data_IF_964063247404
#
_entry.id   IF_964063247404
#
_cell.length_a   1.000
_cell.length_b   1.000
_cell.length_c   1.000
_cell.angle_alpha   90.00
_cell.angle_beta   90.00
_cell.angle_gamma   90.00
#
_symmetry.space_group_name_H-M   'P 1'
#
loop_
_entity.id
_entity.type
_entity.pdbx_description
1 polymer ?
#
# COMPACT_ATOMS: atom_id res chain seq x y z
N UNK A 1 31.02 23.66 -16.24
CA UNK A 1 31.39 24.05 -15.40
C UNK A 1 29.88 23.74 -14.13
N UNK A 2 30.43 22.80 -13.74
CA UNK A 2 29.19 22.19 -12.92
C UNK A 2 29.75 22.67 -11.14
N UNK A 3 28.32 23.63 -11.15
CA UNK A 3 28.36 24.31 -9.57
C UNK A 3 27.82 22.53 -8.81
N UNK A 4 28.77 22.68 -8.07
CA UNK A 4 28.91 21.61 -6.75
C UNK A 4 27.56 22.37 -5.85
N UNK A 5 26.58 21.78 -5.42
CA UNK A 5 25.28 21.99 -4.63
C UNK A 5 26.22 21.22 -3.58
N UNK A 6 27.08 22.11 -2.74
CA UNK A 6 27.27 21.98 -1.26
C UNK A 6 26.02 22.59 -0.43
N UNK A 7 25.20 21.40 0.37
CA UNK A 7 24.26 22.00 1.28
C UNK A 7 24.62 23.25 2.01
N UNK A 8 23.61 24.30 1.83
CA UNK A 8 24.03 25.90 2.59
C UNK A 8 24.78 25.02 4.69
N UNK A 9 25.77 25.25 4.90
CA UNK A 9 26.01 25.22 6.59
C UNK A 9 24.92 25.81 7.13
N UNK A 10 24.33 24.71 7.90
CA UNK A 10 23.12 25.14 8.79
C UNK A 10 21.21 25.39 8.22
N UNK A 11 21.22 24.76 7.19
CA UNK A 11 19.66 23.97 6.87
C UNK A 11 19.73 22.73 7.98
N UNK A 12 17.97 22.19 8.26
CA UNK A 12 17.92 21.42 8.95
C UNK A 12 18.09 20.18 8.72
N UNK A 13 18.51 20.04 7.32
CA UNK A 13 19.08 18.75 6.22
C UNK A 13 20.20 18.55 7.33
N UNK A 14 21.20 19.61 6.87
CA UNK A 14 22.62 19.30 7.29
C UNK A 14 22.90 19.31 8.86
N UNK A 15 21.90 19.51 9.75
CA UNK A 15 21.82 19.46 10.76
C UNK A 15 21.32 18.26 11.39
N UNK A 16 20.66 17.49 10.77
CA UNK A 16 19.73 16.17 10.59
C UNK A 16 21.36 15.68 10.36
N UNK A 17 21.83 16.04 9.20
CA UNK A 17 22.98 15.07 9.05
C UNK A 17 24.31 14.80 9.81
N UNK A 18 24.50 15.99 10.29
CA UNK A 18 25.78 16.33 11.42
C UNK A 18 25.17 15.71 12.88
N UNK A 19 23.67 15.01 13.04
CA UNK A 19 23.58 14.63 14.21
C UNK A 19 23.49 13.22 13.83
N UNK A 20 23.14 12.48 12.92
CA UNK A 20 23.30 11.48 11.99
C UNK A 20 24.47 10.91 12.34
N UNK A 21 25.49 11.50 11.79
CA UNK A 21 27.02 11.45 11.84
C UNK A 21 27.47 11.50 13.05
N UNK A 22 26.88 12.13 13.99
CA UNK A 22 27.40 12.17 15.57
C UNK A 22 27.14 11.22 16.26
N UNK A 23 26.08 10.45 16.12
CA UNK A 23 25.78 8.76 16.57
C UNK A 23 26.72 7.67 16.12
N UNK A 24 27.28 7.52 15.05
CA UNK A 24 27.80 6.89 14.52
C UNK A 24 29.83 7.36 15.02
N UNK A 25 30.22 6.67 15.82
CA UNK A 25 31.29 6.88 15.95
C UNK A 25 32.23 6.91 15.06
N UNK A 26 33.17 7.47 14.26
CA UNK A 26 34.14 7.39 12.56
C UNK A 26 34.75 6.36 12.98
N UNK A 27 34.27 5.06 12.93
CA UNK A 27 35.16 4.10 12.83
C UNK A 27 36.23 4.35 11.43
N UNK A 28 37.28 4.58 11.69
CA UNK A 28 38.49 4.94 10.74
C UNK A 28 38.56 3.76 9.67
N UNK A 29 38.03 4.43 8.67
CA UNK A 29 37.91 3.43 7.29
C UNK A 29 39.29 2.29 6.76
N UNK A 30 40.36 2.84 8.18
CA UNK A 30 41.35 1.43 8.26
C UNK A 30 40.91 0.46 8.99
N UNK A 31 39.43 0.45 9.61
CA UNK A 31 39.37 -0.80 11.31
C UNK A 31 38.14 -1.60 10.05
N UNK A 32 37.38 -0.38 9.76
CA UNK A 32 36.67 -0.92 8.73
C UNK A 32 36.48 -2.00 7.54
N UNK A 33 37.74 -1.16 6.68
CA UNK A 33 38.64 -1.82 5.83
C UNK A 33 39.37 -3.23 6.54
N UNK A 34 39.59 -3.50 7.75
CA UNK A 34 40.63 -4.33 8.32
C UNK A 34 39.39 -5.61 8.63
N UNK A 35 38.02 -5.31 8.48
CA UNK A 35 37.02 -6.22 9.21
C UNK A 35 36.91 -7.18 7.52
N UNK A 36 37.05 -6.48 6.21
CA UNK A 36 36.68 -6.67 5.06
C UNK A 36 37.25 -8.28 4.75
N UNK A 37 36.45 -9.27 4.25
CA UNK A 37 36.75 -10.44 3.64
C UNK A 37 37.85 -10.59 2.75
N UNK A 38 38.88 -11.10 2.73
CA UNK A 38 40.06 -10.88 1.95
C UNK A 38 40.17 -11.02 0.41
N UNK A 39 39.10 -12.00 0.47
CA UNK A 39 38.85 -12.46 -1.06
C UNK A 39 37.30 -12.16 -1.40
N UNK A 40 36.58 -11.84 -2.09
CA UNK A 40 35.41 -11.53 -2.54
C UNK A 40 35.45 -13.13 -3.73
N UNK A 41 34.41 -13.37 -3.44
CA UNK A 41 33.69 -14.22 -4.67
C UNK A 41 32.46 -13.28 -5.31
N UNK A 42 33.61 -13.87 -6.77
CA UNK A 42 33.47 -12.43 -7.41
C UNK A 42 31.77 -12.73 -8.69
N UNK A 43 31.14 -14.47 -8.07
CA UNK A 43 30.24 -14.44 -8.65
C UNK A 43 29.32 -13.95 -8.20
N UNK A 44 28.97 -14.75 -6.46
CA UNK A 44 27.94 -14.06 -5.90
C UNK A 44 28.09 -12.85 -5.66
N UNK A 45 29.00 -11.56 -5.82
CA UNK A 45 28.95 -10.38 -5.59
C UNK A 45 28.16 -9.67 -6.88
N UNK A 46 28.45 -10.11 -8.03
CA UNK A 46 27.43 -9.82 -9.28
C UNK A 46 26.29 -10.30 -9.14
N UNK A 47 25.69 -11.29 -8.66
CA UNK A 47 24.80 -12.04 -8.57
C UNK A 47 23.77 -10.48 -7.36
N UNK A 48 24.01 -10.69 -6.63
CA UNK A 48 23.74 -9.58 -5.61
C UNK A 48 23.36 -8.17 -5.78
N UNK A 49 24.73 -7.81 -6.64
CA UNK A 49 24.87 -6.68 -7.49
C UNK A 49 24.08 -5.98 -7.95
N UNK A 50 23.58 -7.27 -9.36
CA UNK A 50 22.73 -7.01 -10.57
C UNK A 50 21.19 -7.17 -10.24
N UNK A 51 20.92 -7.67 -8.83
CA UNK A 51 19.42 -7.99 -8.00
C UNK A 51 19.05 -6.59 -7.85
N UNK A 52 20.31 -6.20 -6.90
CA UNK A 52 19.99 -4.45 -6.21
C UNK A 52 19.77 -3.60 -6.89
N UNK A 53 20.64 -3.79 -8.15
CA UNK A 53 20.74 -2.71 -9.58
C UNK A 53 19.24 -2.74 -10.12
N UNK A 54 18.38 -4.01 -10.42
CA UNK A 54 17.13 -4.07 -10.81
C UNK A 54 16.20 -3.34 -9.94
N UNK A 55 16.03 -4.24 -8.66
CA UNK A 55 15.36 -3.34 -7.60
C UNK A 55 15.56 -1.58 -7.58
N UNK A 56 16.54 -1.04 -7.42
CA UNK A 56 16.71 -0.01 -7.53
C UNK A 56 16.41 0.64 -8.74
N UNK A 57 16.28 0.55 -10.15
CA UNK A 57 15.53 0.76 -11.21
C UNK A 57 13.94 0.64 -10.95
N UNK A 58 13.67 -0.43 -10.76
CA UNK A 58 12.21 -0.38 -10.79
C UNK A 58 11.55 0.41 -9.32
N UNK A 59 12.54 0.52 -8.59
CA UNK A 59 11.92 1.41 -7.06
C UNK A 59 11.99 2.84 -7.51
N UNK A 60 12.95 3.44 -8.08
CA UNK A 60 13.00 4.75 -9.21
C UNK A 60 11.75 5.11 -9.83
N UNK A 61 11.74 4.21 -11.18
CA UNK A 61 10.53 4.21 -11.89
C UNK A 61 9.46 4.21 -11.46
N UNK A 62 9.05 3.34 -10.70
CA UNK A 62 7.83 3.56 -9.51
C UNK A 62 7.20 5.00 -9.05
N UNK A 63 8.68 5.30 -8.10
CA UNK A 63 8.39 6.74 -7.68
C UNK A 63 8.40 7.74 -8.63
N UNK A 64 8.98 7.99 -9.63
CA UNK A 64 8.54 8.84 -10.87
C UNK A 64 7.12 8.73 -11.22
N UNK A 65 6.71 7.19 -11.36
CA UNK A 65 5.54 7.18 -12.29
C UNK A 65 4.49 8.03 -11.05
N UNK A 66 4.32 7.72 -9.87
CA UNK A 66 3.80 8.34 -8.81
C UNK A 66 3.62 9.83 -8.51
N UNK A 67 4.72 10.60 -9.29
CA UNK A 67 5.27 12.37 -9.13
C UNK A 67 4.61 13.12 -10.34
N UNK A 68 4.56 14.14 -10.34
CA UNK A 68 4.09 15.04 -11.58
C UNK A 68 5.95 15.27 -12.81
N UNK A 69 6.95 14.12 -11.84
CA UNK A 69 8.07 14.08 -12.54
C UNK A 69 7.82 13.04 -13.86
N UNK A 70 6.68 12.43 -14.01
CA UNK A 70 6.55 11.65 -14.86
C UNK A 70 6.53 11.40 -16.37
N UNK A 71 6.59 13.13 -16.88
CA UNK A 71 6.54 13.65 -17.77
C UNK A 71 8.08 14.21 -18.10
N UNK A 72 8.95 14.03 -17.09
CA UNK A 72 10.35 14.79 -17.56
C UNK A 72 11.23 13.26 -18.21
N UNK A 73 11.15 13.27 -19.57
CA UNK A 73 11.39 12.95 -20.28
C UNK A 73 13.15 12.40 -20.16
N UNK A 74 14.23 13.55 -19.73
CA UNK A 74 15.43 13.77 -19.65
C UNK A 74 15.92 12.97 -18.94
N UNK A 75 15.14 13.16 -17.56
CA UNK A 75 15.65 12.17 -15.96
C UNK A 75 15.39 10.65 -16.32
N UNK A 76 14.18 10.55 -17.16
CA UNK A 76 13.99 8.65 -17.47
C UNK A 76 15.26 8.50 -18.22
N UNK A 77 16.15 9.37 -19.34
CA UNK A 77 17.25 8.84 -20.12
C UNK A 77 18.13 9.19 -19.45
N UNK A 78 18.42 10.11 -18.30
CA UNK A 78 19.59 9.96 -18.08
C UNK A 78 19.93 9.00 -16.82
N UNK A 79 18.58 8.48 -16.59
CA UNK A 79 18.67 7.10 -15.51
C UNK A 79 18.53 6.11 -15.99
N UNK A 80 18.05 6.05 -17.23
CA UNK A 80 18.73 4.54 -18.05
C UNK A 80 20.37 4.33 -18.69
N UNK A 81 20.60 5.82 -19.18
CA UNK A 81 22.15 6.02 -19.06
C UNK A 81 22.99 5.21 -18.34
N UNK A 82 22.87 6.53 -16.88
CA UNK A 82 23.53 5.62 -15.91
C UNK A 82 23.56 4.27 -15.48
N UNK A 83 22.19 3.50 -15.55
CA UNK A 83 22.18 2.15 -15.18
C UNK A 83 22.45 1.37 -16.16
N UNK A 84 23.04 2.00 -17.50
CA UNK A 84 23.61 1.12 -18.90
C UNK A 84 25.04 1.12 -18.38
N UNK A 85 25.54 2.15 -18.09
CA UNK A 85 27.17 2.57 -18.05
C UNK A 85 27.26 1.60 -16.23
N UNK A 86 26.77 1.35 -15.31
CA UNK A 86 26.95 0.75 -14.43
C UNK A 86 26.78 -0.40 -14.04
N UNK A 87 26.15 -0.95 -15.52
CA UNK A 87 25.92 -2.33 -15.68
C UNK A 87 26.62 -3.09 -16.53
N UNK A 88 27.33 -2.16 -17.51
CA UNK A 88 28.69 -2.50 -18.18
C UNK A 88 30.17 -2.61 -17.06
N UNK A 89 30.04 -1.76 -16.37
CA UNK A 89 31.37 -1.56 -15.81
C UNK A 89 31.09 -2.63 -14.63
N UNK A 90 30.00 -2.76 -14.38
CA UNK A 90 29.99 -4.67 -13.36
C UNK A 90 30.30 -5.63 -13.93
N UNK A 91 29.71 -5.53 -15.69
CA UNK A 91 30.71 -6.55 -16.11
C UNK A 91 31.96 -7.27 -16.89
N UNK A 92 32.61 -5.84 -16.44
CA UNK A 92 33.75 -5.54 -16.78
C UNK A 92 35.22 -6.12 -15.38
N UNK A 93 33.95 -5.90 -14.37
CA UNK A 93 34.78 -5.98 -13.23
C UNK A 93 34.32 -7.26 -12.81
N UNK A 94 33.19 -8.49 -13.12
CA UNK A 94 33.13 -9.76 -12.78
C UNK A 94 33.75 -10.52 -13.90
N UNK A 95 34.15 -10.11 -15.13
CA UNK A 95 34.95 -10.62 -16.50
C UNK A 95 34.06 -11.88 -16.60
N UNK A 96 35.07 -13.07 -16.17
CA UNK A 96 34.21 -14.69 -16.34
C UNK A 96 33.99 -15.21 -15.59
N UNK A 97 33.31 -14.59 -14.43
CA UNK A 97 33.15 -14.99 -13.15
C UNK A 97 31.27 -14.56 -13.34
N UNK A 98 30.64 -13.95 -14.26
CA UNK A 98 29.47 -13.45 -14.19
C UNK A 98 28.98 -15.31 -14.60
N UNK A 99 27.58 -15.76 -13.88
CA UNK A 99 27.10 -16.33 -13.56
C UNK A 99 26.29 -16.81 -14.79
N UNK A 100 25.78 -18.17 -15.29
CA UNK A 100 25.04 -18.52 -16.30
C UNK A 100 23.97 -19.75 -15.84
N UNK A 101 22.91 -19.62 -16.01
CA UNK A 101 21.89 -20.21 -15.51
C UNK A 101 21.50 -21.05 -16.26
N UNK A 102 21.41 -22.29 -16.19
CA UNK A 102 20.22 -23.69 -16.96
C UNK A 102 19.03 -23.80 -16.83
N UNK A 103 18.46 -24.04 -17.54
CA UNK A 103 16.97 -23.76 -17.23
C UNK A 103 17.07 -25.51 -16.88
N UNK A 104 15.71 -26.40 -16.31
CA UNK A 104 15.61 -27.37 -15.77
C UNK A 104 16.23 -28.35 -16.70
N UNK A 105 16.08 -28.47 -17.92
CA UNK A 105 16.07 -29.38 -19.00
C UNK A 105 17.54 -29.55 -18.92
N UNK A 106 18.54 -28.72 -18.89
CA UNK A 106 19.68 -28.38 -19.26
C UNK A 106 20.19 -28.20 -20.22
N UNK A 107 19.76 -27.84 -21.30
CA UNK A 107 19.57 -27.88 -22.85
C UNK A 107 20.14 -26.11 -22.98
N UNK A 108 18.86 -25.56 -22.10
CA UNK A 108 19.00 -24.07 -22.41
C UNK A 108 19.53 -23.21 -21.30
N UNK A 109 20.47 -22.13 -21.74
CA UNK A 109 21.38 -21.32 -20.94
C UNK A 109 20.47 -20.07 -20.68
N UNK A 110 20.25 -19.53 -19.57
CA UNK A 110 19.65 -18.10 -19.50
C UNK A 110 20.87 -17.41 -18.68
N UNK A 111 21.15 -16.39 -19.24
CA UNK A 111 21.77 -15.04 -18.18
C UNK A 111 21.31 -15.06 -17.53
N UNK A 112 21.84 -14.73 -16.52
CA UNK A 112 21.82 -14.62 -14.90
C UNK A 112 20.90 -13.47 -14.98
N UNK A 113 21.53 -12.20 -15.82
CA UNK A 113 20.90 -10.88 -15.67
C UNK A 113 19.62 -10.70 -16.26
N UNK A 114 18.62 -11.41 -17.26
CA UNK A 114 17.58 -11.66 -17.19
C UNK A 114 16.43 -12.48 -16.47
N UNK A 115 17.69 -13.12 -15.54
CA UNK A 115 16.82 -14.00 -14.27
C UNK A 115 16.51 -12.97 -13.54
N UNK A 116 18.06 -11.76 -13.10
CA UNK A 116 17.50 -10.81 -11.96
C UNK A 116 16.46 -10.04 -12.19
N UNK A 117 15.94 -9.17 -13.56
CA UNK A 117 15.38 -8.39 -14.47
C UNK A 117 14.17 -9.05 -13.70
N UNK A 118 13.86 -10.74 -14.58
CA UNK A 118 12.21 -11.02 -13.93
C UNK A 118 11.87 -10.86 -12.84
N UNK A 119 12.99 -11.27 -11.57
CA UNK A 119 12.79 -11.25 -9.73
C UNK A 119 12.47 -10.43 -10.20
N UNK A 120 13.02 -9.21 -9.86
CA UNK A 120 12.73 -8.04 -9.57
C UNK A 120 11.63 -7.48 -10.18
N UNK A 121 11.09 -7.73 -11.21
CA UNK A 121 9.53 -7.23 -11.75
C UNK A 121 8.62 -8.37 -10.87
N UNK A 122 8.78 -9.51 -10.57
CA UNK A 122 8.11 -10.47 -9.81
C UNK A 122 8.31 -9.66 -8.49
N UNK A 123 8.88 -9.42 -7.65
CA UNK A 123 9.24 -8.71 -6.63
C UNK A 123 7.71 -7.50 -5.96
N UNK A 124 8.19 -6.49 -7.59
CA UNK A 124 7.56 -5.39 -8.08
C UNK A 124 6.07 -5.47 -7.80
N UNK A 125 5.40 -6.53 -8.47
CA UNK A 125 4.64 -7.14 -9.00
C UNK A 125 3.67 -7.86 -7.77
N UNK A 126 4.51 -8.65 -6.64
CA UNK A 126 3.79 -8.76 -5.80
C UNK A 126 3.76 -8.24 -4.85
N UNK A 127 4.69 -6.94 -4.47
CA UNK A 127 4.51 -5.75 -4.00
C UNK A 127 3.01 -5.09 -3.75
N UNK A 128 2.89 -4.47 -5.62
CA UNK A 128 2.06 -3.78 -5.75
C UNK A 128 0.34 -4.60 -5.94
N UNK A 129 0.81 -5.95 -5.60
CA UNK A 129 -0.73 -7.03 -5.56
C UNK A 129 -1.29 -6.99 -4.12
N UNK A 130 -0.07 -6.86 -2.85
CA UNK A 130 -0.34 -6.86 -1.74
C UNK A 130 -0.55 -5.44 -1.12
N UNK A 131 -0.16 -4.31 -1.86
CA UNK A 131 -0.94 -3.21 -1.91
C UNK A 131 -2.68 -3.06 -2.40
N UNK A 132 -2.98 -3.53 -3.37
CA UNK A 132 -4.05 -3.60 -3.76
C UNK A 132 -5.02 -4.46 -2.98
N UNK A 133 -4.69 -5.42 -2.56
CA UNK A 133 -5.11 -6.36 -1.51
C UNK A 133 -5.25 -5.57 -0.80
N UNK A 134 -4.61 -4.83 -0.13
CA UNK A 134 -4.77 -4.09 1.63
C UNK A 134 -5.85 -2.60 1.38
N UNK A 135 -5.66 -2.55 -0.28
CA UNK A 135 -6.85 -1.12 -0.50
C UNK A 135 -8.05 -1.65 -0.62
N UNK A 136 -8.48 -2.76 -1.47
CA UNK A 136 -9.50 -3.56 -1.35
C UNK A 136 -10.06 -3.68 0.18
N UNK A 137 -8.97 -4.23 0.87
CA UNK A 137 -9.50 -4.57 2.41
C UNK A 137 -9.53 -3.43 2.92
N UNK A 138 -9.43 -2.28 3.32
CA UNK A 138 -9.76 -1.24 4.09
C UNK A 138 -10.70 -0.69 3.21
N UNK A 139 -11.05 -0.42 2.09
CA UNK A 139 -12.14 -0.37 1.30
C UNK A 139 -13.39 -1.33 1.71
N UNK A 140 -13.01 -2.72 1.86
CA UNK A 140 -14.25 -3.97 2.46
C UNK A 140 -14.19 -3.33 4.38
N UNK A 141 -13.76 -2.52 4.72
CA UNK A 141 -13.80 -2.44 6.10
C UNK A 141 -14.23 -1.40 6.52
N UNK A 142 -14.37 -0.17 5.70
CA UNK A 142 -15.01 0.86 5.74
C UNK A 142 -16.16 0.68 5.17
N UNK A 143 -16.09 -0.03 4.07
CA UNK A 143 -17.84 -0.54 2.88
C UNK A 143 -18.26 -1.69 3.65
N UNK A 144 -19.24 -1.62 4.43
CA UNK A 144 -20.65 -2.89 4.90
C UNK A 144 -20.24 -4.21 4.39
N UNK A 145 -20.29 -4.97 4.73
CA UNK A 145 -20.10 -6.10 4.78
C UNK A 145 -21.86 -6.85 5.41
N UNK A 146 -22.35 -7.59 4.14
CA UNK A 146 -23.24 -8.27 4.52
C UNK A 146 -23.32 -9.35 5.92
N UNK A 147 -24.10 -8.61 6.77
CA UNK A 147 -24.03 -9.53 7.96
C UNK A 147 -25.24 -10.95 7.91
N UNK A 148 -25.93 -10.98 6.84
CA UNK A 148 -27.24 -11.63 6.50
C UNK A 148 -27.68 -11.66 8.24
N UNK A 149 -28.01 -10.23 8.60
CA UNK A 149 -28.76 -10.44 9.90
C UNK A 149 -30.00 -9.94 9.90
N UNK A 150 -30.98 -11.11 9.16
CA UNK A 150 -32.42 -11.29 9.36
C UNK A 150 -33.48 -10.11 9.85
N UNK A 151 -32.75 -8.94 10.30
CA UNK A 151 -33.62 -7.95 10.81
C UNK A 151 -34.12 -7.14 9.92
N UNK A 152 -34.03 -6.57 8.96
CA UNK A 152 -34.31 -5.92 8.13
C UNK A 152 -35.86 -5.99 7.94
N UNK A 153 -36.34 -5.31 7.48
CA UNK A 153 -38.21 -5.66 7.33
C UNK A 153 -38.08 -6.10 5.78
N UNK A 154 -37.61 -5.50 4.85
CA UNK A 154 -37.60 -5.93 3.34
C UNK A 154 -36.97 -7.25 3.10
N UNK A 155 -35.79 -7.34 3.99
CA UNK A 155 -35.48 -8.63 3.74
C UNK A 155 -35.99 -9.81 4.34
N UNK A 156 -36.64 -9.88 5.59
CA UNK A 156 -38.04 -10.39 6.17
C UNK A 156 -38.86 -10.76 4.93
N UNK A 157 -39.65 -10.22 5.03
CA UNK A 157 -40.70 -10.11 3.71
C UNK A 157 -40.22 -10.81 1.94
N UNK A 158 -38.88 -10.17 1.74
CA UNK A 158 -38.12 -11.49 0.38
C UNK A 158 -38.18 -12.75 0.79
N UNK A 159 -37.44 -12.63 2.53
CA UNK A 159 -37.03 -14.15 2.97
C UNK A 159 -38.55 -15.18 2.63
N UNK A 160 -39.65 -14.48 3.66
CA UNK A 160 -41.20 -15.11 3.58
C UNK A 160 -41.48 -15.17 2.18
N UNK A 161 -41.18 -14.37 1.15
CA UNK A 161 -41.29 -14.82 0.05
C UNK A 161 -40.67 -15.90 -1.08
N UNK A 162 -39.35 -15.82 -0.47
CA UNK A 162 -38.63 -16.70 -1.47
C UNK A 162 -38.99 -18.42 -0.32
N UNK A 163 -39.74 -18.90 0.86
CA UNK A 163 -39.68 -19.58 1.28
C UNK A 163 -41.55 -20.11 1.01
N UNK A 164 -41.78 -19.24 0.25
CA UNK A 164 -43.02 -19.65 -0.41
C UNK A 164 -43.11 -20.29 -1.72
N UNK A 165 -42.28 -19.55 -2.49
CA UNK A 165 -41.57 -19.65 -3.41
C UNK A 165 -41.41 -21.34 -3.78
N UNK A 166 -40.44 -21.37 -2.96
CA UNK A 166 -39.96 -23.04 -2.71
C UNK A 166 -40.49 -23.94 -2.38
N UNK A 167 -41.80 -23.88 -0.81
CA UNK A 167 -42.19 -24.72 -0.18
C UNK A 167 -43.28 -25.16 -1.00
N UNK A 168 -43.76 -23.88 -1.86
CA UNK A 168 -45.18 -23.56 -2.27
C UNK A 168 -46.05 -23.29 -0.54
N UNK A 169 -47.73 -22.91 -1.35
CA UNK A 169 -48.27 -22.18 -0.59
C UNK A 169 -48.76 -23.76 0.06
N UNK A 170 -49.74 -23.80 1.12
CA UNK A 170 -50.86 -24.95 1.56
C UNK A 170 -51.43 -25.20 0.42
N UNK A 171 -51.24 -26.50 0.59
CA UNK A 171 -51.82 -27.55 -1.05
C UNK A 171 -51.50 -27.23 -2.41
N UNK A 172 -50.13 -26.45 -2.55
CA UNK A 172 -49.43 -26.61 -3.92
C UNK A 172 -48.13 -27.11 -3.63
N UNK A 173 -47.66 -27.73 -4.80
CA UNK A 173 -46.25 -28.25 -4.60
C UNK A 173 -45.22 -27.17 -5.09
N UNK A 174 -44.53 -27.08 -4.03
CA UNK A 174 -42.79 -25.90 -4.19
C UNK A 174 -42.45 -26.11 -5.43
N UNK A 175 -41.45 -25.31 -6.09
CA UNK A 175 -40.67 -25.26 -7.21
C UNK A 175 -38.71 -25.47 -6.58
N UNK A 176 -38.46 -25.79 -6.93
CA UNK A 176 -36.95 -26.08 -6.31
C UNK A 176 -36.44 -24.51 -7.70
N UNK A 177 -35.80 -23.82 -6.84
CA UNK A 177 -34.92 -22.70 -7.75
C UNK A 177 -33.85 -23.76 -8.45
N UNK A 178 -33.32 -23.22 -9.69
CA UNK A 178 -32.10 -23.15 -10.41
C UNK A 178 -31.23 -22.55 -9.68
N UNK A 179 -30.07 -23.26 -9.93
CA UNK A 179 -28.76 -22.11 -9.64
C UNK A 179 -28.67 -20.44 -10.26
N UNK A 180 -29.69 -20.44 -11.01
CA UNK A 180 -29.61 -18.66 -11.18
C UNK A 180 -30.22 -18.07 -10.64
N UNK A 181 -31.63 -18.69 -9.94
CA UNK A 181 -33.07 -18.36 -9.27
C UNK A 181 -32.40 -17.97 -7.81
N UNK A 182 -31.25 -18.96 -7.05
CA UNK A 182 -30.68 -18.61 -6.15
C UNK A 182 -29.89 -17.66 -6.01
N UNK A 183 -28.85 -17.42 -7.23
CA UNK A 183 -28.15 -16.10 -7.60
C UNK A 183 -28.87 -15.12 -7.47
N UNK A 184 -30.38 -14.65 -7.79
CA UNK A 184 -30.93 -14.04 -8.23
C UNK A 184 -31.50 -13.66 -6.33
N UNK A 185 -32.19 -15.03 -5.71
CA UNK A 185 -32.59 -14.67 -4.25
C UNK A 185 -31.42 -13.54 -3.38
N UNK A 186 -30.30 -14.41 -4.03
CA UNK A 186 -29.34 -14.43 -2.90
C UNK A 186 -28.84 -12.64 -3.17
N UNK A 187 -28.85 -12.22 -4.44
CA UNK A 187 -28.58 -10.39 -4.52
C UNK A 187 -29.30 -9.84 -3.99
N UNK A 188 -31.15 -10.39 -4.33
CA UNK A 188 -32.19 -9.52 -3.78
C UNK A 188 -31.83 -9.19 -2.14
N UNK A 189 -31.53 -10.49 -1.91
CA UNK A 189 -31.18 -10.17 0.15
C UNK A 189 -30.09 -9.02 0.01
N UNK A 190 -29.04 -9.26 -0.18
CA UNK A 190 -27.58 -8.49 -0.54
C UNK A 190 -28.34 -6.77 -0.81
N UNK A 191 -28.80 -6.51 -1.79
CA UNK A 191 -29.61 -5.20 -2.02
C UNK A 191 -30.70 -4.24 -1.00
N UNK A 192 -31.38 -5.65 -0.46
CA UNK A 192 -32.09 -5.24 0.74
C UNK A 192 -31.60 -4.37 1.88
N UNK A 193 -30.61 -5.52 2.27
CA UNK A 193 -29.53 -5.12 3.50
C UNK A 193 -29.19 -3.62 3.29
N UNK A 194 -28.61 -3.72 2.11
CA UNK A 194 -27.41 -2.32 1.43
C UNK A 194 -28.39 -1.08 1.42
N UNK A 195 -29.60 -1.56 1.08
CA UNK A 195 -30.22 -0.02 0.85
C UNK A 195 -30.91 0.43 2.07
N UNK A 196 -31.35 -0.78 3.03
CA UNK A 196 -31.50 -0.37 4.51
C UNK A 196 -30.23 0.40 5.54
N UNK A 197 -29.11 0.17 5.16
CA UNK A 197 -27.90 0.94 5.68
C UNK A 197 -27.70 2.46 5.29
N UNK A 198 -28.19 2.67 3.93
CA UNK A 198 -28.28 3.95 3.72
C UNK A 198 -29.52 4.72 3.93
N UNK A 199 -30.68 3.97 4.08
CA UNK A 199 -31.44 4.70 4.91
C UNK A 199 -31.36 4.85 6.52
N UNK A 200 -30.85 4.01 7.10
CA UNK A 200 -30.48 4.15 8.56
C UNK A 200 -29.54 5.82 9.04
N UNK A 201 -28.47 5.55 8.11
CA UNK A 201 -27.46 6.86 8.14
C UNK A 201 -28.44 7.96 7.57
N UNK A 202 -29.34 8.35 6.92
CA UNK A 202 -29.36 9.46 6.50
C UNK A 202 -30.80 9.88 7.78
N UNK A 203 -31.38 8.79 8.50
CA UNK A 203 -32.22 9.43 9.58
C UNK A 203 -31.54 9.17 11.16
N UNK A 204 -30.54 8.81 11.07
CA UNK A 204 -29.59 9.50 12.28
C UNK A 204 -29.28 10.76 12.14
N UNK A 205 -28.57 10.53 10.81
CA UNK A 205 -28.71 12.56 10.54
C UNK A 205 -29.37 13.64 10.46
N UNK A 206 -30.59 13.10 10.59
CA UNK A 206 -31.67 14.18 11.17
C UNK A 206 -32.26 14.07 12.59
N UNK A 207 -31.82 13.04 13.56
CA UNK A 207 -32.12 12.99 14.52
C UNK A 207 -31.39 13.63 16.11
N UNK A 208 -30.38 14.56 15.21
CA UNK A 208 -29.43 15.73 16.31
C UNK A 208 -30.67 16.30 16.50
N UNK A 209 -31.23 16.32 17.93
CA UNK A 209 -31.70 17.31 18.02
C UNK A 209 -30.47 18.41 18.58
N UNK A 210 -30.73 20.15 18.12
CA UNK A 210 -30.25 20.88 19.04
C UNK A 210 -30.03 20.50 20.23
N UNK A 211 -28.80 20.90 20.93
CA UNK A 211 -28.72 20.69 22.39
C UNK A 211 -29.09 21.66 23.13
N UNK A 212 -29.49 21.18 23.85
CA UNK A 212 -30.29 22.61 24.98
C UNK A 212 -29.33 23.76 25.32
N UNK A 213 -29.34 25.11 24.55
CA UNK A 213 -28.99 25.97 24.71
C UNK A 213 -28.67 26.48 26.44
N UNK A 214 -27.67 26.19 26.60
CA UNK A 214 -27.57 26.64 28.41
C UNK A 214 -27.49 27.79 28.64
N UNK A 215 -28.85 28.60 28.79
CA UNK A 215 -28.17 30.15 28.65
C UNK A 215 -27.57 30.33 30.26
N UNK A 216 -26.44 30.70 30.00
CA UNK A 216 -25.31 31.13 31.48
C UNK A 216 -26.03 32.40 32.19
N UNK A 217 -26.87 32.15 32.47
CA UNK A 217 -27.41 33.31 33.36
C UNK A 217 -25.95 33.60 34.44
N UNK A 218 -24.80 34.93 34.07
CA UNK A 218 -24.43 35.10 35.32
C UNK A 218 -24.96 35.83 36.07
N UNK A 219 -24.80 34.90 37.75
CA UNK A 219 -25.05 35.79 38.60
C UNK A 219 -23.70 36.63 39.18
N UNK A 220 -24.38 38.12 39.27
CA UNK A 220 -23.22 39.15 39.86
C UNK A 220 -22.76 38.31 41.42
N UNK A 221 -21.39 37.87 41.61
CA UNK A 221 -20.73 37.98 43.13
C UNK A 221 -20.58 39.39 43.60
N UNK A 222 -21.84 39.70 44.59
CA UNK A 222 -21.53 40.40 45.55
C UNK A 222 -20.44 40.02 46.64
N UNK A 223 -19.53 40.92 46.52
CA UNK A 223 -18.26 40.72 47.54
C UNK A 223 -18.28 42.30 47.77
N UNK A 224 -19.05 42.84 48.65
CA UNK A 224 -18.92 43.72 49.57
C UNK A 224 -18.45 43.17 50.94
N UNK A 225 -17.20 43.32 51.23
CA UNK A 225 -16.26 43.51 52.68
C UNK A 225 -16.08 45.08 52.26
N UNK A 226 -16.16 46.08 53.79
CA UNK A 226 -16.43 47.16 53.72
C UNK A 226 -14.45 48.21 53.71
N UNK A 227 -14.27 48.96 53.55
CA UNK A 227 -13.43 50.11 54.53
C UNK A 227 -13.40 51.48 53.93
N UNK A 228 -14.92 52.10 55.00
CA UNK A 228 -14.75 53.65 55.25
C UNK A 228 -13.63 54.30 55.99
N UNK A 229 -13.26 55.48 56.01
CA UNK A 229 -11.65 56.21 56.20
C UNK A 229 -11.73 55.95 57.78
#
# INVERSE_FOLDING_TARGET
>A
MTQRITPQAGGLVARMLEEEAAKQPPQSARVALATLPKSVHMSAWYEQHVALLHQFLHRTLRAFANTPAKRNTRLVRSLEQAYSDIKRHTAIVAGNAIPTVLSRDGKHSIPYERLAESRAKVQVLSAELAQARDEVSTLTVEGWRPKFDALCPQQEELAIQFCREIAGRRDEAGRLPDPVRLLEMAQALYMAERDALHSETATTARHVEPAPSYAVHWLPSDDTEGGAP
#
